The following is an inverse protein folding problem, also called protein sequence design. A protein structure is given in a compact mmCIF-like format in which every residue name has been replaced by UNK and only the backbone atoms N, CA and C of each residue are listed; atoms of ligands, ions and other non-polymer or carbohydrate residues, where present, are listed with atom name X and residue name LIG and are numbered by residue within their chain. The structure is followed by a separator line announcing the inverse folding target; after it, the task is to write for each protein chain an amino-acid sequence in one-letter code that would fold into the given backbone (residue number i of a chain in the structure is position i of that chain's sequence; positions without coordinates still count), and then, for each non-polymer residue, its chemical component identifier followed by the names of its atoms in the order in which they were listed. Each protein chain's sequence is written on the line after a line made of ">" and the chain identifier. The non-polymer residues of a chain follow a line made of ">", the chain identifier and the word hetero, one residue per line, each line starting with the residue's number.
data_IF_534887908134
#
_entry.id   IF_534887908134
#
_cell.length_a   1.000
_cell.length_b   1.000
_cell.length_c   1.000
_cell.angle_alpha   90.00
_cell.angle_beta   90.00
_cell.angle_gamma   90.00
#
_symmetry.space_group_name_H-M   'P 1'
#
loop_
_entity.id
_entity.type
_entity.pdbx_description
1 polymer ?
#
# COMPACT_ATOMS: atom_id res chain seq x y z
N UNK A 1 -39.70 41.97 39.00
CA UNK A 1 -38.37 42.39 38.33
C UNK A 1 -37.32 41.07 38.56
N UNK A 2 -36.83 40.65 37.77
CA UNK A 2 -35.12 39.65 38.14
C UNK A 2 -34.84 38.77 36.64
N UNK A 3 -35.77 38.60 35.68
CA UNK A 3 -35.66 37.77 34.49
C UNK A 3 -34.26 38.77 33.64
N UNK A 4 -34.11 39.20 33.63
CA UNK A 4 -33.15 39.93 32.54
C UNK A 4 -31.46 40.00 32.77
N UNK A 5 -31.71 39.22 34.55
CA UNK A 5 -30.20 38.77 34.39
C UNK A 5 -29.54 37.29 34.36
N UNK A 6 -30.66 36.33 33.88
CA UNK A 6 -30.13 35.07 33.40
C UNK A 6 -29.47 35.42 31.93
N UNK A 7 -30.39 36.12 30.94
CA UNK A 7 -29.69 36.19 29.45
C UNK A 7 -28.39 36.54 29.55
N UNK A 8 -28.13 37.36 30.16
CA UNK A 8 -26.71 38.31 30.79
C UNK A 8 -25.87 37.17 31.25
N UNK A 9 -25.98 36.11 32.00
CA UNK A 9 -25.53 35.35 32.40
C UNK A 9 -24.92 33.95 31.35
N UNK A 10 -25.87 33.77 30.54
CA UNK A 10 -25.35 32.73 29.27
C UNK A 10 -24.60 33.46 27.81
N UNK A 11 -25.00 34.92 27.62
CA UNK A 11 -23.97 35.30 26.94
C UNK A 11 -22.43 35.12 26.93
N UNK A 12 -21.93 35.50 28.29
CA UNK A 12 -20.62 35.62 28.60
C UNK A 12 -19.89 34.34 28.30
N UNK A 13 -20.54 32.71 28.40
CA UNK A 13 -19.46 31.61 27.92
C UNK A 13 -19.56 31.42 26.43
N UNK A 14 -20.43 31.51 25.55
CA UNK A 14 -20.11 31.63 24.37
C UNK A 14 -19.09 32.62 23.71
N UNK A 15 -19.13 33.62 24.04
CA UNK A 15 -18.34 34.96 23.67
C UNK A 15 -16.33 33.66 23.59
N UNK A 16 -16.11 33.44 24.88
CA UNK A 16 -14.94 32.59 25.13
C UNK A 16 -14.70 31.21 24.35
N UNK A 17 -15.29 31.17 23.40
CA UNK A 17 -15.30 29.41 22.62
C UNK A 17 -14.18 30.75 21.39
N UNK A 18 -14.38 31.75 20.91
CA UNK A 18 -14.08 32.10 19.54
C UNK A 18 -12.83 32.09 19.23
N UNK A 19 -11.54 32.36 20.15
CA UNK A 19 -10.87 33.36 20.35
C UNK A 19 -9.85 32.21 20.12
N UNK A 20 -9.88 30.88 19.89
CA UNK A 20 -8.99 29.95 19.96
C UNK A 20 -8.46 29.29 18.65
N UNK A 21 -8.91 30.25 17.19
CA UNK A 21 -8.87 29.57 15.99
C UNK A 21 -7.40 30.35 15.56
N UNK A 22 -6.28 30.59 15.66
CA UNK A 22 -4.76 30.58 14.91
C UNK A 22 -4.79 30.28 13.76
N UNK A 23 -4.92 31.09 12.99
CA UNK A 23 -4.61 30.48 11.89
C UNK A 23 -3.36 30.64 11.50
N UNK A 24 -2.77 29.95 10.12
CA UNK A 24 -1.76 29.64 9.64
C UNK A 24 -1.54 31.05 9.14
N UNK A 25 -0.46 31.86 9.32
CA UNK A 25 -0.23 33.48 8.40
C UNK A 25 0.52 33.21 6.99
N UNK A 26 0.41 33.98 6.27
CA UNK A 26 1.17 33.69 4.24
C UNK A 26 2.43 33.63 4.67
N UNK A 27 3.43 34.65 5.91
CA UNK A 27 4.71 34.32 6.52
C UNK A 27 4.78 32.94 6.48
N UNK A 28 4.14 32.57 7.44
CA UNK A 28 4.50 31.25 8.23
C UNK A 28 4.09 29.89 7.48
N UNK A 29 3.05 29.92 6.80
CA UNK A 29 3.38 29.05 5.72
C UNK A 29 4.61 28.99 4.50
N UNK A 30 5.22 30.42 4.12
CA UNK A 30 5.98 30.77 3.27
C UNK A 30 7.37 30.14 3.26
N UNK A 31 7.41 30.70 5.22
CA UNK A 31 8.75 29.98 5.99
C UNK A 31 8.96 28.44 5.91
N UNK A 32 8.09 27.33 6.57
CA UNK A 32 7.82 26.69 6.37
C UNK A 32 8.05 25.53 5.02
N UNK A 33 7.33 26.04 3.86
CA UNK A 33 7.73 25.72 2.48
C UNK A 33 9.43 26.03 2.42
N UNK A 34 9.66 27.29 2.61
CA UNK A 34 11.01 27.57 2.10
C UNK A 34 12.04 26.21 3.00
N UNK A 35 11.62 26.11 4.21
CA UNK A 35 12.55 25.13 5.57
C UNK A 35 12.25 23.89 4.65
N UNK A 36 11.31 23.47 4.10
CA UNK A 36 11.15 21.87 3.11
C UNK A 36 11.92 21.88 1.71
N UNK A 37 12.21 23.12 1.33
CA UNK A 37 12.92 22.97 -0.07
C UNK A 37 14.56 22.75 0.12
N UNK A 38 14.56 22.37 0.87
CA UNK A 38 16.69 21.98 1.41
C UNK A 38 16.76 20.68 0.35
N UNK A 39 17.52 20.72 -0.33
CA UNK A 39 17.81 19.38 -1.04
C UNK A 39 18.34 18.26 0.21
N UNK A 40 17.46 17.11 -0.11
CA UNK A 40 18.16 15.71 0.66
C UNK A 40 19.59 15.44 0.19
N UNK A 41 20.18 15.54 1.05
CA UNK A 41 21.51 14.80 0.84
C UNK A 41 21.27 13.37 1.51
N UNK A 42 21.39 12.22 0.68
CA UNK A 42 21.26 10.95 1.43
C UNK A 42 22.62 10.78 1.90
N UNK A 43 21.72 9.32 2.80
CA UNK A 43 23.02 8.91 3.95
C UNK A 43 24.40 8.21 3.00
N UNK A 44 25.32 8.20 3.33
CA UNK A 44 26.89 7.54 2.55
C UNK A 44 26.20 6.16 2.41
N UNK A 45 26.65 5.38 0.84
CA UNK A 45 26.73 3.64 1.12
C UNK A 45 27.52 3.15 1.92
N UNK A 46 28.68 3.65 2.69
CA UNK A 46 29.36 2.98 3.11
C UNK A 46 29.34 2.84 4.92
N UNK A 47 27.70 3.91 5.06
CA UNK A 47 27.07 3.74 6.20
C UNK A 47 26.14 2.66 6.31
N UNK A 48 25.43 2.73 4.76
CA UNK A 48 24.03 1.05 4.98
C UNK A 48 24.75 0.19 5.26
N UNK A 49 25.70 -0.41 4.00
CA UNK A 49 26.64 -1.56 4.14
C UNK A 49 27.02 -2.27 5.44
N UNK A 50 27.26 -1.04 6.27
CA UNK A 50 27.24 -1.41 8.32
C UNK A 50 26.70 -1.63 9.06
N UNK A 51 25.21 -0.96 8.62
CA UNK A 51 24.29 -0.76 9.14
C UNK A 51 23.63 -2.28 9.65
N UNK A 52 23.12 -2.61 11.15
CA UNK A 52 22.88 -3.61 11.71
C UNK A 52 21.36 -4.03 10.67
N UNK A 53 20.68 -4.88 10.72
CA UNK A 53 19.45 -5.02 10.17
C UNK A 53 18.42 -4.94 11.33
N UNK A 54 17.82 -3.87 11.33
CA UNK A 54 16.57 -3.74 12.13
C UNK A 54 15.14 -4.51 12.63
N UNK A 55 15.00 -5.71 11.56
CA UNK A 55 14.25 -6.71 11.42
C UNK A 55 14.68 -7.54 12.22
N UNK A 56 13.80 -8.01 13.18
CA UNK A 56 13.89 -9.51 13.78
C UNK A 56 13.55 -10.59 12.77
N UNK A 57 14.64 -10.83 12.56
CA UNK A 57 14.61 -12.58 11.26
C UNK A 57 14.75 -13.55 12.68
N UNK A 58 13.49 -14.02 12.67
CA UNK A 58 13.54 -15.64 13.25
C UNK A 58 13.91 -16.61 12.10
N UNK A 59 15.19 -16.80 12.56
CA UNK A 59 15.20 -18.27 11.79
C UNK A 59 14.40 -19.31 12.13
N UNK A 60 13.77 -19.45 11.15
CA UNK A 60 13.42 -20.80 10.33
C UNK A 60 13.79 -21.92 10.46
N UNK A 61 14.26 -22.56 11.53
CA UNK A 61 15.10 -23.42 11.32
C UNK A 61 14.89 -24.80 9.67
N UNK A 62 15.80 -24.52 9.15
CA UNK A 62 15.52 -25.22 7.39
C UNK A 62 15.95 -26.89 7.83
N UNK A 63 15.04 -27.81 8.24
CA UNK A 63 15.22 -28.81 8.19
C UNK A 63 15.82 -29.77 7.15
N UNK A 64 17.43 -30.03 7.05
CA UNK A 64 17.69 -30.86 6.00
C UNK A 64 16.91 -32.17 5.70
N UNK A 65 16.46 -32.05 4.63
CA UNK A 65 15.68 -33.47 4.30
C UNK A 65 16.71 -33.50 3.49
N UNK A 66 17.18 -34.95 3.61
CA UNK A 66 17.78 -36.01 3.19
C UNK A 66 17.52 -36.34 1.96
N UNK A 67 17.92 -36.14 0.50
CA UNK A 67 17.52 -36.30 -0.17
C UNK A 67 17.72 -37.81 -0.82
N UNK A 68 17.12 -38.96 -0.56
CA UNK A 68 17.39 -40.30 -1.04
C UNK A 68 17.58 -40.11 -2.96
N UNK A 69 18.12 -40.31 -3.77
CA UNK A 69 18.33 -40.78 -5.02
C UNK A 69 17.50 -41.47 -5.12
N UNK A 70 16.47 -41.49 -5.97
CA UNK A 70 15.39 -42.64 -6.85
C UNK A 70 15.54 -42.14 -8.08
N UNK A 71 16.15 -42.99 -8.59
CA UNK A 71 15.69 -42.66 -10.86
C UNK A 71 14.03 -42.85 -10.98
N UNK A 72 13.58 -41.31 -10.55
CA UNK A 72 12.27 -41.56 -11.07
C UNK A 72 12.50 -40.87 -12.65
N UNK A 73 11.84 -42.13 -13.27
CA UNK A 73 10.95 -41.17 -15.09
C UNK A 73 10.93 -40.04 -14.99
N UNK A 74 11.45 -39.08 -15.66
CA UNK A 74 11.20 -37.75 -15.52
C UNK A 74 9.72 -37.63 -16.65
N UNK A 75 8.56 -37.63 -16.45
CA UNK A 75 7.62 -37.59 -16.87
C UNK A 75 7.74 -35.95 -16.65
N UNK A 76 8.06 -34.99 -17.21
CA UNK A 76 8.06 -33.30 -17.78
C UNK A 76 6.67 -33.28 -17.18
N UNK A 77 6.55 -32.97 -15.72
CA UNK A 77 5.16 -32.13 -15.68
C UNK A 77 4.96 -31.14 -15.73
N UNK A 78 3.99 -30.39 -16.61
CA UNK A 78 4.00 -29.49 -17.23
C UNK A 78 3.61 -28.21 -16.12
N UNK A 79 4.70 -27.46 -15.55
CA UNK A 79 4.61 -26.69 -14.85
C UNK A 79 3.36 -25.35 -15.27
N UNK A 80 2.58 -26.01 -14.17
CA UNK A 80 0.97 -24.65 -14.47
C UNK A 80 1.93 -23.76 -13.22
N UNK A 81 2.11 -22.23 -14.13
CA UNK A 81 2.61 -21.26 -14.38
C UNK A 81 1.55 -20.66 -13.51
N UNK A 82 1.27 -20.36 -12.41
CA UNK A 82 0.17 -19.36 -11.46
C UNK A 82 0.38 -18.05 -11.42
N UNK A 83 -0.28 -17.13 -12.28
CA UNK A 83 -0.15 -15.41 -11.87
C UNK A 83 -1.05 -14.73 -10.82
N UNK A 84 -0.79 -13.81 -10.44
CA UNK A 84 -1.44 -13.62 -8.91
C UNK A 84 -1.28 -12.04 -9.47
N UNK A 85 -2.77 -11.58 -9.38
CA UNK A 85 -3.08 -10.10 -9.20
C UNK A 85 -3.68 -9.44 -8.15
N UNK A 86 -2.73 -8.64 -7.49
CA UNK A 86 -3.05 -8.18 -6.19
C UNK A 86 -3.71 -6.90 -5.99
N UNK A 87 -3.32 -5.81 -7.10
CA UNK A 87 -3.97 -4.80 -7.31
C UNK A 87 -4.04 -4.12 -8.53
N UNK A 88 -5.07 -3.03 -8.71
CA UNK A 88 -5.06 -2.22 -9.94
C UNK A 88 -4.75 -0.85 -9.68
N UNK A 89 -3.74 -0.03 -10.19
CA UNK A 89 -4.10 1.30 -9.74
C UNK A 89 -3.63 2.25 -11.05
N UNK A 90 -4.17 3.31 -11.79
CA UNK A 90 -3.67 4.52 -12.37
C UNK A 90 -3.74 2.96 -13.78
N UNK A 91 -4.71 2.45 -14.15
CA UNK A 91 -4.22 1.62 -15.44
C UNK A 91 -3.49 0.58 -15.70
N UNK A 92 -2.62 0.37 -14.32
CA UNK A 92 -1.71 -0.06 -13.99
C UNK A 92 -1.75 -1.41 -13.94
N UNK A 93 -1.70 -3.19 -13.51
CA UNK A 93 -1.92 -3.92 -12.99
C UNK A 93 -0.78 -4.71 -11.83
N UNK A 94 -0.69 -4.61 -11.09
CA UNK A 94 0.51 -5.00 -10.36
C UNK A 94 0.14 -7.15 -10.06
N UNK A 95 1.08 -7.72 -10.99
CA UNK A 95 1.23 -9.37 -11.29
C UNK A 95 2.52 -9.55 -10.53
N UNK A 96 2.27 -10.81 -9.57
CA UNK A 96 3.67 -10.86 -9.21
C UNK A 96 4.66 -10.34 -8.70
N UNK A 97 4.19 -8.80 -8.01
CA UNK A 97 5.23 -7.83 -7.67
C UNK A 97 5.58 -6.96 -8.93
N UNK A 98 5.38 -6.98 -10.03
CA UNK A 98 5.51 -5.72 -10.70
C UNK A 98 4.55 -5.37 -11.23
N UNK A 99 4.68 -3.97 -12.25
CA UNK A 99 3.56 -3.24 -12.59
C UNK A 99 3.50 -3.75 -14.23
N UNK A 100 2.18 -3.69 -15.24
CA UNK A 100 2.16 -4.17 -15.96
C UNK A 100 1.12 -3.01 -16.72
N UNK A 101 1.31 -2.66 -17.85
CA UNK A 101 -0.25 -1.85 -18.52
C UNK A 101 -0.37 -2.68 -20.03
N UNK A 102 -1.79 -2.08 -20.41
CA UNK A 102 -2.11 -2.57 -21.53
C UNK A 102 -0.70 -2.96 -22.90
N UNK A 103 -0.54 -4.13 -23.40
CA UNK A 103 0.28 -4.41 -24.39
C UNK A 103 2.15 -5.02 -23.82
N UNK A 104 1.88 -5.13 -22.62
CA UNK A 104 2.57 -5.66 -21.37
C UNK A 104 2.88 -7.29 -21.62
N UNK A 105 3.99 -8.04 -21.65
CA UNK A 105 4.19 -9.22 -21.39
C UNK A 105 3.81 -9.90 -20.20
N UNK A 106 3.24 -10.77 -19.31
CA UNK A 106 2.87 -11.36 -18.15
C UNK A 106 3.40 -13.03 -18.89
N UNK A 107 4.53 -13.15 -18.64
CA UNK A 107 4.71 -14.71 -18.86
C UNK A 107 4.71 -14.89 -20.79
N UNK A 108 3.88 -15.77 -20.99
CA UNK A 108 3.35 -15.98 -22.44
C UNK A 108 1.75 -15.32 -22.56
N UNK A 109 1.36 -14.82 -22.27
CA UNK A 109 0.53 -14.09 -22.25
C UNK A 109 0.42 -12.19 -22.47
N UNK A 110 0.15 -11.52 -23.23
CA UNK A 110 0.09 -10.26 -23.06
C UNK A 110 -1.09 -10.07 -22.52
N UNK A 111 -1.08 -8.42 -21.94
CA UNK A 111 -2.23 -8.12 -21.07
C UNK A 111 -2.71 -7.41 -22.52
N UNK A 112 -3.83 -7.63 -22.48
CA UNK A 112 -5.10 -6.31 -23.24
C UNK A 112 -5.95 -5.73 -22.89
N UNK A 113 -7.00 -5.93 -21.53
CA UNK A 113 -7.59 -4.98 -21.03
C UNK A 113 -7.17 -5.16 -19.71
N UNK A 114 -7.48 -3.45 -18.77
CA UNK A 114 -7.80 -3.80 -17.24
C UNK A 114 -9.07 -2.63 -17.35
N UNK A 115 -9.89 -3.94 -16.24
CA UNK A 115 -11.11 -3.83 -15.75
C UNK A 115 -10.63 -3.24 -14.32
N UNK A 116 -12.34 -2.77 -13.19
CA UNK A 116 -12.12 -2.43 -12.26
C UNK A 116 -11.07 -3.42 -11.10
N UNK A 117 -11.33 -4.64 -10.92
CA UNK A 117 -11.21 -5.84 -10.28
C UNK A 117 -10.92 -6.88 -10.95
N UNK A 118 -10.10 -6.65 -12.54
CA UNK A 118 -9.70 -8.03 -13.02
C UNK A 118 -8.82 -7.20 -14.22
N UNK A 119 -8.34 -7.94 -15.14
CA UNK A 119 -7.30 -8.16 -15.83
C UNK A 119 -7.75 -9.21 -17.45
N UNK A 120 -7.59 -9.08 -18.28
CA UNK A 120 -7.49 -9.96 -19.51
C UNK A 120 -6.28 -9.88 -20.23
N UNK A 121 -6.02 -11.31 -20.08
CA UNK A 121 -4.28 -11.88 -20.96
C UNK A 121 -4.93 -12.69 -21.55
N UNK A 122 -3.93 -12.44 -23.09
CA UNK A 122 -4.55 -13.03 -24.14
C UNK A 122 -2.87 -13.72 -24.54
N UNK A 123 -3.34 -14.88 -25.17
CA UNK A 123 -2.17 -15.76 -25.84
C UNK A 123 -2.43 -15.92 -27.09
N UNK A 124 -1.26 -16.32 -28.15
CA UNK A 124 -2.55 -17.17 -29.33
C UNK A 124 -3.37 -18.06 -29.50
N UNK A 125 -3.24 -18.99 -28.64
CA UNK A 125 -4.38 -19.87 -28.35
C UNK A 125 -5.53 -19.82 -26.70
N UNK A 126 -4.98 -19.04 -26.18
CA UNK A 126 -6.02 -19.30 -25.24
C UNK A 126 -6.01 -17.58 -24.52
N UNK A 127 -7.26 -17.30 -23.88
CA UNK A 127 -7.59 -15.80 -23.28
C UNK A 127 -7.71 -16.40 -21.61
N UNK A 128 -7.12 -15.57 -20.57
CA UNK A 128 -7.77 -16.12 -19.59
C UNK A 128 -8.21 -14.34 -18.88
N UNK A 129 -8.65 -14.70 -17.56
CA UNK A 129 -9.27 -13.60 -16.60
C UNK A 129 -8.51 -13.39 -15.40
N UNK A 130 -7.40 -12.98 -15.02
CA UNK A 130 -7.29 -12.55 -13.53
C UNK A 130 -8.31 -11.69 -13.00
N UNK A 131 -8.41 -11.96 -11.45
CA UNK A 131 -9.17 -11.08 -10.59
C UNK A 131 -8.49 -11.15 -9.45
N UNK A 132 -8.70 -9.87 -8.89
CA UNK A 132 -8.32 -9.56 -7.33
C UNK A 132 -8.77 -10.67 -6.56
N UNK A 133 -8.36 -11.46 -5.66
CA UNK A 133 -9.07 -12.43 -4.89
C UNK A 133 -9.65 -11.43 -3.92
N UNK A 134 -11.35 -11.62 -3.57
CA UNK A 134 -11.96 -10.99 -2.48
C UNK A 134 -12.24 -11.79 -1.56
N UNK A 135 -11.33 -11.65 -0.48
CA UNK A 135 -11.12 -11.88 0.85
C UNK A 135 -11.95 -11.21 2.17
N UNK A 136 -12.97 -11.62 2.25
CA UNK A 136 -14.11 -11.55 3.46
C UNK A 136 -13.79 -10.61 4.51
N UNK A 137 -13.55 -9.37 4.54
CA UNK A 137 -13.21 -8.42 5.35
C UNK A 137 -14.05 -8.00 6.46
N UNK A 138 -13.08 -8.55 7.86
CA UNK A 138 -14.20 -8.28 9.38
C UNK A 138 -14.06 -7.23 9.69
N UNK A 139 -14.47 -6.26 9.50
CA UNK A 139 -14.63 -4.54 10.05
C UNK A 139 -14.33 -4.61 11.69
N UNK A 140 -13.70 -4.81 12.03
CA UNK A 140 -13.75 -4.00 13.34
C UNK A 140 -13.24 -2.32 13.95
N UNK A 141 -14.93 -1.83 13.98
CA UNK A 141 -15.05 -0.66 14.53
C UNK A 141 -14.70 -0.13 15.92
N UNK A 142 -13.03 0.30 16.00
CA UNK A 142 -13.16 0.54 17.39
C UNK A 142 -13.73 2.04 18.10
N UNK A 143 -14.42 2.02 18.69
CA UNK A 143 -15.49 3.13 18.93
C UNK A 143 -13.78 3.91 20.28
N UNK A 144 -13.69 5.28 19.60
CA UNK A 144 -12.88 6.14 20.10
C UNK A 144 -13.47 6.28 21.91
N UNK A 145 -12.99 5.98 22.88
CA UNK A 145 -13.27 6.70 24.21
C UNK A 145 -13.24 8.35 23.80
#
# INVERSE_FOLDING_TARGET
>A
MKNTNIMNLLLIPMLSLGLNASTLSHVEIKTMVEKTKHKREGIDTSILENMPNPFAIKEVAEEKKVVEKTVAKIVKKKVVVVHHLTAILNHAAFIDGKWYKIGDKVGTFTLVSIDYDSVNLKSKTEQKKLSIKKEKRKFILNKGD
#
